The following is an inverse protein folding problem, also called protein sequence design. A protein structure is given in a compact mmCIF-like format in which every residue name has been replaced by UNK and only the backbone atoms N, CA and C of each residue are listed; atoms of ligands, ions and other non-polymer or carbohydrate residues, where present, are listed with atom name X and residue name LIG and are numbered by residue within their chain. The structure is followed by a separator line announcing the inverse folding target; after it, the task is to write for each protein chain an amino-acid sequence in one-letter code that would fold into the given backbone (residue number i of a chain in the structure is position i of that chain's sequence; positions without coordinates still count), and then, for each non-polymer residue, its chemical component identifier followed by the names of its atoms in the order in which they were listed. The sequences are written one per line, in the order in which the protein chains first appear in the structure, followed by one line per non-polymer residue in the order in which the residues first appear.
data_IF_605578150506
#
_entry.id   IF_605578150506
#
_cell.length_a   1.000
_cell.length_b   1.000
_cell.length_c   1.000
_cell.angle_alpha   90.00
_cell.angle_beta   90.00
_cell.angle_gamma   90.00
#
_symmetry.space_group_name_H-M   'P 1'
#
loop_
_entity.id
_entity.type
_entity.pdbx_description
1 polymer ?
#
# COMPACT_ATOMS: atom_id res chain seq x y z
N UNK A 1 -13.88 -14.24 -14.72
CA UNK A 1 -13.12 -14.96 -13.61
C UNK A 1 -14.04 -15.33 -12.46
N UNK A 2 -14.28 -17.09 -12.48
CA UNK A 2 -14.47 -17.28 -11.39
C UNK A 2 -14.27 -17.10 -9.61
N UNK A 3 -14.84 -16.80 -9.16
CA UNK A 3 -14.46 -16.69 -7.59
C UNK A 3 -14.34 -17.77 -7.50
N UNK A 4 -13.00 -18.15 -6.37
CA UNK A 4 -12.37 -19.20 -5.85
C UNK A 4 -12.77 -19.26 -3.51
N UNK A 5 -13.75 -18.54 -3.66
CA UNK A 5 -13.83 -17.90 -2.08
C UNK A 5 -14.38 -19.27 -1.20
N UNK A 6 -14.73 -20.03 -2.28
CA UNK A 6 -15.70 -21.04 -1.88
C UNK A 6 -14.52 -22.17 -1.16
N UNK A 7 -13.24 -22.09 -1.68
CA UNK A 7 -12.20 -23.26 -1.28
C UNK A 7 -11.26 -22.21 0.13
N UNK A 8 -11.57 -20.83 0.22
CA UNK A 8 -10.61 -20.51 0.84
C UNK A 8 -10.12 -20.71 2.46
N UNK A 9 -11.33 -21.56 3.01
CA UNK A 9 -10.84 -22.52 4.35
C UNK A 9 -9.84 -23.25 4.10
N UNK A 10 -9.91 -24.02 3.18
CA UNK A 10 -8.75 -25.25 2.64
C UNK A 10 -7.56 -24.33 2.35
N UNK A 11 -7.22 -23.62 1.29
CA UNK A 11 -6.38 -22.81 0.79
C UNK A 11 -5.58 -22.00 1.88
N UNK A 12 -6.11 -21.51 2.96
CA UNK A 12 -5.50 -20.85 4.21
C UNK A 12 -4.92 -22.11 4.76
N UNK A 13 -5.36 -23.15 5.39
CA UNK A 13 -4.60 -24.33 5.95
C UNK A 13 -3.41 -24.39 5.37
N UNK A 14 -3.62 -24.62 3.77
CA UNK A 14 -2.73 -25.48 3.01
C UNK A 14 -1.51 -24.49 3.10
N UNK A 15 -1.60 -23.22 3.31
CA UNK A 15 -0.41 -21.85 2.75
C UNK A 15 0.10 -21.64 4.28
N UNK A 16 -0.77 -21.94 5.64
CA UNK A 16 -0.31 -21.97 6.98
C UNK A 16 0.70 -23.09 7.43
N UNK A 17 0.30 -24.26 6.53
CA UNK A 17 1.70 -25.31 6.24
C UNK A 17 2.93 -25.18 5.62
N UNK A 18 2.39 -24.28 4.46
CA UNK A 18 3.35 -23.73 3.20
C UNK A 18 4.45 -23.37 3.96
N UNK A 19 5.90 -24.47 3.64
CA UNK A 19 7.31 -24.13 4.13
C UNK A 19 7.72 -23.06 3.23
N UNK A 20 7.62 -22.65 2.21
CA UNK A 20 7.93 -21.23 1.73
C UNK A 20 7.40 -19.95 2.13
N UNK A 21 5.85 -20.37 2.24
CA UNK A 21 5.46 -19.23 3.01
C UNK A 21 5.57 -18.58 4.17
N UNK A 22 6.30 -20.09 5.21
CA UNK A 22 6.70 -19.54 6.20
C UNK A 22 8.22 -18.82 6.50
N UNK A 23 8.85 -19.76 5.38
CA UNK A 23 10.42 -18.61 5.10
C UNK A 23 10.26 -17.51 4.98
N UNK A 24 9.58 -17.10 4.17
CA UNK A 24 9.16 -15.58 3.13
C UNK A 24 8.69 -14.92 4.72
N UNK A 25 7.93 -15.52 5.38
CA UNK A 25 6.98 -14.20 6.64
C UNK A 25 7.91 -14.57 7.52
N UNK A 26 8.86 -15.36 7.99
CA UNK A 26 10.03 -14.82 8.86
C UNK A 26 11.16 -13.53 8.34
N UNK A 27 11.34 -14.02 7.63
CA UNK A 27 11.91 -13.06 6.18
C UNK A 27 11.69 -11.83 6.21
N UNK A 28 10.75 -11.48 6.45
CA UNK A 28 9.87 -10.17 6.07
C UNK A 28 9.68 -9.40 7.54
N UNK A 29 9.82 -10.24 8.95
CA UNK A 29 10.48 -9.24 10.17
C UNK A 29 12.21 -8.74 10.49
N UNK A 30 12.49 -9.72 10.03
CA UNK A 30 13.95 -9.67 9.50
C UNK A 30 14.96 -8.77 8.89
N UNK A 31 14.16 -8.66 7.35
CA UNK A 31 14.34 -7.98 6.23
C UNK A 31 14.02 -6.49 6.31
N UNK A 32 12.53 -6.50 5.77
CA UNK A 32 11.89 -5.61 5.35
C UNK A 32 11.61 -4.43 6.97
N UNK A 33 11.07 -5.23 7.80
CA UNK A 33 10.34 -4.55 8.99
C UNK A 33 11.96 -3.25 9.61
N UNK A 34 12.93 -4.54 9.50
CA UNK A 34 14.80 -3.77 10.27
C UNK A 34 14.81 -2.51 9.37
N UNK A 35 14.73 -3.19 7.28
CA UNK A 35 15.28 -1.71 6.78
C UNK A 35 14.58 -0.73 6.82
N UNK A 36 13.04 -0.93 7.02
CA UNK A 36 12.22 0.32 7.08
C UNK A 36 12.58 1.22 8.78
N UNK A 37 12.96 0.40 9.87
CA UNK A 37 13.43 0.92 10.83
C UNK A 37 14.61 1.69 10.68
N UNK A 38 15.56 1.09 9.94
CA UNK A 38 16.57 2.12 9.53
C UNK A 38 16.32 3.41 9.47
N UNK A 39 15.62 2.90 7.77
CA UNK A 39 15.51 4.30 6.82
C UNK A 39 14.45 5.04 7.78
N UNK A 40 13.79 4.70 8.80
CA UNK A 40 13.08 5.87 9.28
C UNK A 40 14.30 6.41 10.16
N UNK A 41 15.11 5.99 11.03
CA UNK A 41 16.10 6.51 11.97
C UNK A 41 16.89 7.69 11.01
N UNK A 42 17.04 7.07 9.97
CA UNK A 42 18.52 7.62 9.39
C UNK A 42 17.59 8.78 8.32
N UNK A 43 16.11 9.28 8.66
CA UNK A 43 15.52 10.25 8.07
C UNK A 43 15.25 11.18 9.46
N UNK A 44 15.73 12.39 9.27
CA UNK A 44 15.16 13.57 9.93
C UNK A 44 13.78 14.08 9.89
N UNK A 45 12.95 14.27 10.73
CA UNK A 45 11.68 14.29 10.42
C UNK A 45 10.65 13.87 9.84
N UNK A 46 11.09 11.93 9.84
CA UNK A 46 10.23 10.88 9.47
C UNK A 46 8.73 10.62 9.59
N UNK A 47 8.63 10.71 11.34
CA UNK A 47 7.23 10.94 11.78
C UNK A 47 6.10 12.36 11.41
N UNK A 48 6.77 13.23 11.45
CA UNK A 48 6.25 14.60 11.13
C UNK A 48 6.18 14.96 9.44
N UNK A 49 6.55 14.33 8.73
CA UNK A 49 6.27 13.61 7.07
C UNK A 49 5.40 13.01 6.90
N UNK A 50 5.45 12.14 7.89
CA UNK A 50 4.18 11.04 8.06
C UNK A 50 3.07 11.20 8.43
N UNK A 51 2.84 12.42 9.34
CA UNK A 51 1.69 12.84 9.76
C UNK A 51 1.25 13.86 8.89
N UNK A 52 2.20 14.70 8.14
CA UNK A 52 1.55 15.78 6.85
C UNK A 52 1.09 14.92 5.90
N UNK A 53 1.87 13.83 5.51
CA UNK A 53 1.29 13.00 4.39
C UNK A 53 -0.46 12.52 4.85
N UNK A 54 -0.72 12.20 5.84
CA UNK A 54 -1.24 11.70 6.83
C UNK A 54 -2.71 12.91 6.55
N UNK A 55 -2.40 14.25 6.75
CA UNK A 55 -3.22 15.14 7.00
C UNK A 55 -3.74 15.27 4.97
N UNK A 56 -2.83 15.62 4.55
CA UNK A 56 -3.41 15.56 3.26
C UNK A 56 -3.94 14.89 2.67
N UNK A 57 -3.75 13.36 2.91
CA UNK A 57 -4.59 12.59 2.16
C UNK A 57 -6.28 12.31 3.20
N UNK A 58 -5.95 12.74 4.24
CA UNK A 58 -7.36 12.63 4.42
C UNK A 58 -8.09 14.24 3.35
N UNK A 59 -7.43 15.45 3.74
CA UNK A 59 -8.04 15.84 2.80
C UNK A 59 -8.20 15.58 1.28
N UNK A 60 -7.48 14.97 0.60
CA UNK A 60 -7.77 14.68 -0.63
C UNK A 60 -9.05 13.78 -0.66
N UNK A 61 -8.99 12.65 0.07
CA UNK A 61 -10.09 11.89 0.06
C UNK A 61 -11.65 13.01 0.62
N UNK A 62 -11.85 14.01 1.27
CA UNK A 62 -12.64 14.63 1.27
C UNK A 62 -12.86 15.81 0.44
N UNK A 63 -11.87 15.55 -0.61
CA UNK A 63 -12.59 16.97 -1.98
C UNK A 63 -12.18 15.87 -2.73
N UNK A 64 -12.04 14.38 -3.05
CA UNK A 64 -11.51 13.21 -3.83
C UNK A 64 -12.42 14.17 -5.24
N UNK A 65 -13.50 14.19 -5.04
CA UNK A 65 -14.17 14.51 -6.91
C UNK A 65 -13.45 15.91 -7.61
N UNK A 66 -12.73 16.75 -6.95
CA UNK A 66 -12.36 18.08 -7.34
C UNK A 66 -10.74 17.58 -7.51
N UNK A 67 -10.46 16.57 -7.10
CA UNK A 67 -8.86 16.31 -7.46
C UNK A 67 -8.78 15.05 -8.65
N UNK A 68 -10.24 14.91 -8.80
CA UNK A 68 -10.15 13.82 -9.93
C UNK A 68 -10.65 14.37 -11.27
N UNK A 69 -11.72 15.55 -11.24
CA UNK A 69 -11.90 16.70 -12.32
C UNK A 69 -10.64 17.03 -12.34
N UNK A 70 -9.41 17.51 -11.68
CA UNK A 70 -8.15 18.22 -11.96
C UNK A 70 -7.56 17.14 -12.36
N UNK A 71 -7.45 16.00 -12.44
CA UNK A 71 -6.62 14.71 -12.90
C UNK A 71 -7.02 14.53 -14.51
N UNK A 72 -8.51 14.97 -14.32
CA UNK A 72 -9.10 14.57 -16.22
C UNK A 72 -8.43 15.75 -16.93
N UNK A 73 -8.72 16.63 -16.35
CA UNK A 73 -8.15 18.43 -16.98
C UNK A 73 -6.77 18.11 -17.41
N UNK A 74 -6.04 17.62 -16.30
CA UNK A 74 -4.72 17.66 -16.84
C UNK A 74 -4.10 16.48 -17.84
N UNK A 75 -5.12 15.70 -17.98
CA UNK A 75 -4.79 14.20 -18.56
C UNK A 75 -5.40 14.73 -20.00
N UNK A 76 -6.33 15.37 -20.42
CA UNK A 76 -6.87 15.49 -21.43
C UNK A 76 -6.15 16.89 -22.46
N UNK A 77 -5.63 18.13 -21.45
CA UNK A 77 -4.70 19.11 -22.27
C UNK A 77 -3.16 18.52 -22.08
N UNK A 78 -2.66 17.40 -21.62
CA UNK A 78 -1.71 16.59 -22.07
C UNK A 78 -1.97 15.76 -23.55
N UNK A 79 -3.24 15.69 -23.95
CA UNK A 79 -3.22 14.84 -25.48
C UNK A 79 -3.56 13.70 -24.87
N UNK A 80 -4.05 13.19 -23.40
CA UNK A 80 -4.06 11.70 -22.94
C UNK A 80 -5.73 12.01 -22.86
N UNK A 81 -6.65 10.32 -22.96
CA UNK A 81 -8.05 10.09 -22.59
C UNK A 81 -8.28 9.73 -21.25
N UNK A 82 -9.58 9.92 -20.54
CA UNK A 82 -9.75 9.47 -18.99
C UNK A 82 -11.30 8.56 -19.76
#
# INVERSE_FOLDING_TARGET
MKSTTNRFRQSSKAALENAKIQASLRGLYTGFNKARQQASEATEGWEAMQNQARVIKAHTLDNLDHYLEMVESNVKNNGGKV
#
